data_IF_906322872550
#
_entry.id   IF_906322872550
#
_cell.length_a   1.000
_cell.length_b   1.000
_cell.length_c   1.000
_cell.angle_alpha   90.00
_cell.angle_beta   90.00
_cell.angle_gamma   90.00
#
_symmetry.space_group_name_H-M   'P 1'
#
loop_
_entity.id
_entity.type
_entity.pdbx_description
1 polymer ?
#
# COMPACT_ATOMS: atom_id res chain seq x y z
N UNK A 1 21.62 5.13 19.76
CA UNK A 1 21.69 4.13 19.03
C UNK A 1 21.08 2.73 18.27
N UNK A 2 20.96 1.92 19.23
CA UNK A 2 20.52 0.61 19.28
C UNK A 2 19.33 0.81 18.96
N UNK A 3 18.13 1.75 19.88
CA UNK A 3 16.94 2.21 19.74
C UNK A 3 16.16 2.30 18.23
N UNK A 4 17.27 3.50 17.79
CA UNK A 4 17.04 4.08 16.30
C UNK A 4 17.25 2.95 15.12
N UNK A 5 17.91 2.37 15.60
CA UNK A 5 18.20 0.67 15.02
C UNK A 5 17.05 -0.13 14.40
N UNK A 6 16.72 -0.88 16.18
CA UNK A 6 15.47 -1.33 16.06
C UNK A 6 14.24 -0.64 16.02
N UNK A 7 13.96 0.59 15.97
CA UNK A 7 12.91 1.26 15.56
C UNK A 7 12.70 1.42 13.88
N UNK A 8 14.01 1.36 13.23
CA UNK A 8 14.08 1.25 12.01
C UNK A 8 13.50 0.17 11.19
N UNK A 9 13.80 -0.73 11.55
CA UNK A 9 13.96 -2.56 11.08
C UNK A 9 11.87 -2.81 11.60
N UNK A 10 11.51 -2.24 13.20
CA UNK A 10 10.83 -2.87 12.99
C UNK A 10 9.40 -2.07 12.05
N UNK A 11 9.78 -0.76 11.72
CA UNK A 11 8.90 -0.23 10.82
C UNK A 11 9.10 -0.82 9.40
N UNK A 12 10.58 -0.97 8.65
CA UNK A 12 10.66 -1.51 7.26
C UNK A 12 10.13 -2.89 7.55
N UNK A 13 9.92 -3.68 8.55
CA UNK A 13 9.54 -5.18 8.42
C UNK A 13 8.07 -5.03 8.57
N UNK A 14 7.53 -4.51 9.75
CA UNK A 14 5.93 -4.58 9.59
C UNK A 14 5.55 -3.84 8.45
N UNK A 15 5.88 -2.67 7.89
CA UNK A 15 5.36 -1.87 6.33
C UNK A 15 5.43 -3.04 5.49
N UNK A 16 6.36 -3.76 4.94
CA UNK A 16 6.60 -5.12 4.33
C UNK A 16 5.89 -6.41 4.35
N UNK A 17 5.84 -6.06 5.69
CA UNK A 17 4.99 -7.79 5.99
C UNK A 17 3.38 -7.11 5.40
N UNK A 18 2.76 -6.18 6.27
CA UNK A 18 1.38 -5.39 5.75
C UNK A 18 1.13 -5.39 4.04
N UNK A 19 2.71 -4.85 3.48
CA UNK A 19 2.05 -4.32 2.09
C UNK A 19 2.33 -6.39 1.52
N UNK A 20 2.84 -7.38 1.97
CA UNK A 20 3.14 -8.54 1.52
C UNK A 20 1.77 -9.50 1.85
N UNK A 21 0.90 -9.15 2.62
CA UNK A 21 -0.20 -9.73 2.87
C UNK A 21 -1.19 -9.18 1.95
N UNK A 22 -1.30 -8.23 1.54
CA UNK A 22 -2.00 -6.94 1.27
C UNK A 22 -1.90 -7.71 -0.82
N UNK A 23 -0.42 -7.85 -0.91
CA UNK A 23 -0.27 -8.40 -2.65
C UNK A 23 -0.64 -9.42 -2.74
N UNK A 24 -0.61 -10.56 -1.83
CA UNK A 24 -0.92 -12.12 -1.27
C UNK A 24 -2.23 -11.93 -1.77
N UNK A 25 -3.51 -11.25 -0.93
CA UNK A 25 -5.09 -11.18 -1.11
C UNK A 25 -5.00 -11.07 -2.82
N UNK A 26 -4.75 -9.98 -2.80
CA UNK A 26 -5.04 -9.31 -4.57
C UNK A 26 -4.76 -10.56 -5.43
N UNK A 27 -3.54 -10.86 -5.54
CA UNK A 27 -3.04 -11.87 -5.98
C UNK A 27 -4.25 -12.85 -6.31
N UNK A 28 -4.50 -13.57 -5.07
CA UNK A 28 -5.49 -14.88 -4.61
C UNK A 28 -7.01 -14.10 -5.15
N UNK A 29 -7.44 -13.20 -4.97
CA UNK A 29 -8.56 -12.58 -5.33
C UNK A 29 -8.55 -12.27 -7.08
N UNK A 30 -7.72 -11.96 -7.29
CA UNK A 30 -7.30 -11.82 -9.25
C UNK A 30 -8.27 -12.30 -10.50
N UNK A 31 -8.27 -13.80 -9.90
CA UNK A 31 -8.55 -14.26 -11.07
C UNK A 31 -10.04 -14.17 -11.30
N UNK A 32 -10.88 -14.73 -10.08
CA UNK A 32 -12.42 -14.25 -9.39
C UNK A 32 -13.14 -12.95 -9.90
N UNK A 33 -12.32 -11.41 -10.05
CA UNK A 33 -12.32 -10.54 -10.53
C UNK A 33 -11.73 -9.99 -12.11
N UNK A 34 -11.14 -11.50 -13.02
CA UNK A 34 -11.42 -10.68 -14.29
C UNK A 34 -12.36 -10.82 -15.16
N UNK A 35 -13.74 -11.25 -14.61
CA UNK A 35 -15.16 -11.29 -15.83
C UNK A 35 -15.27 -10.00 -15.56
N UNK A 36 -14.62 -8.95 -14.66
CA UNK A 36 -15.45 -7.91 -14.07
C UNK A 36 -13.78 -6.67 -14.57
N UNK A 37 -14.99 -6.41 -15.66
CA UNK A 37 -14.58 -5.73 -16.95
C UNK A 37 -15.16 -4.34 -17.80
N UNK A 38 -14.25 -3.59 -18.04
CA UNK A 38 -14.25 -2.75 -19.47
C UNK A 38 -13.37 -2.47 -19.81
N UNK A 39 -12.56 -1.98 -20.26
CA UNK A 39 -11.41 -1.44 -21.20
C UNK A 39 -10.23 -2.35 -20.56
N UNK A 40 -10.49 -2.06 -18.90
CA UNK A 40 -9.08 -3.12 -17.99
C UNK A 40 -10.40 -4.08 -17.23
N UNK A 41 -9.64 -5.39 -16.82
CA UNK A 41 -10.63 -5.82 -15.64
C UNK A 41 -9.97 -5.59 -14.48
N UNK A 42 -11.13 -5.48 -13.33
CA UNK A 42 -10.44 -5.41 -11.75
C UNK A 42 -9.49 -6.29 -11.84
N UNK A 43 -9.37 -7.62 -12.04
CA UNK A 43 -8.42 -8.54 -11.61
C UNK A 43 -6.83 -7.95 -12.29
N UNK A 44 -6.92 -7.65 -13.40
CA UNK A 44 -5.40 -7.03 -13.70
C UNK A 44 -5.05 -5.80 -12.97
N UNK A 45 -6.37 -4.86 -12.10
CA UNK A 45 -5.49 -3.69 -11.48
C UNK A 45 -5.15 -4.22 -10.02
N UNK A 46 -5.80 -5.38 -9.73
CA UNK A 46 -5.41 -6.56 -8.43
C UNK A 46 -4.09 -6.95 -8.37
N UNK A 47 -3.71 -7.45 -9.91
CA UNK A 47 -2.26 -7.98 -10.30
C UNK A 47 -1.50 -6.48 -10.14
N UNK A 48 -1.38 -5.33 -10.65
CA UNK A 48 -0.99 -4.36 -10.47
C UNK A 48 -0.63 -3.95 -9.04
N UNK A 49 -1.45 -3.71 -8.30
CA UNK A 49 -1.83 -3.65 -7.29
C UNK A 49 -0.63 -4.41 -6.58
N UNK A 50 -1.00 -5.44 -6.48
CA UNK A 50 -0.13 -6.65 -5.79
C UNK A 50 1.59 -6.41 -6.49
N UNK A 51 1.97 -5.98 -7.11
CA UNK A 51 3.44 -5.72 -7.83
C UNK A 51 3.74 -4.58 -7.41
N UNK A 52 2.88 -3.47 -7.37
CA UNK A 52 3.38 -2.28 -6.63
C UNK A 52 3.51 -2.78 -5.17
N UNK A 53 2.85 -3.37 -4.64
CA UNK A 53 2.61 -3.37 -3.14
C UNK A 53 3.99 -4.24 -2.80
N UNK A 54 4.31 -5.42 -3.61
CA UNK A 54 5.70 -6.12 -3.59
C UNK A 54 7.16 -4.99 -3.90
N UNK A 55 6.89 -4.51 -4.90
CA UNK A 55 7.93 -3.41 -5.21
C UNK A 55 8.48 -2.51 -3.70
N UNK A 56 7.25 -1.92 -3.30
CA UNK A 56 7.14 -0.66 -2.63
C UNK A 56 7.86 -1.48 -0.76
N UNK A 57 7.20 -2.66 -0.16
CA UNK A 57 8.04 -3.60 0.07
C UNK A 57 9.77 -3.76 0.41
N UNK A 58 10.09 -4.35 -0.82
CA UNK A 58 11.17 -4.60 -0.89
C UNK A 58 12.16 -2.95 -0.95
N UNK A 59 11.50 -2.28 -1.37
CA UNK A 59 12.23 -0.87 -1.05
C UNK A 59 12.69 -0.47 -0.03
N UNK A 60 11.27 -0.23 0.85
CA UNK A 60 11.46 0.05 2.38
C UNK A 60 12.38 -1.14 3.14
N UNK A 61 12.46 -2.32 2.85
CA UNK A 61 13.07 -3.27 3.36
C UNK A 61 14.66 -3.38 2.54
N UNK A 62 15.33 -3.39 1.72
CA UNK A 62 16.72 -3.07 1.11
C UNK A 62 16.97 -1.55 0.92
N UNK A 63 16.23 -0.65 0.47
CA UNK A 63 16.60 0.89 0.65
C UNK A 63 15.55 2.02 1.19
N UNK A 64 15.61 1.81 2.43
CA UNK A 64 14.73 2.89 3.15
C UNK A 64 14.81 4.15 3.16
N UNK A 65 14.87 5.00 1.90
CA UNK A 65 14.71 6.34 1.60
C UNK A 65 13.66 7.16 1.99
N UNK A 66 13.18 8.30 2.26
CA UNK A 66 11.86 8.77 2.11
C UNK A 66 11.35 8.26 1.19
N UNK A 67 11.80 8.45 -0.41
CA UNK A 67 11.16 8.13 -1.30
C UNK A 67 10.25 6.75 -1.58
N UNK A 68 11.19 5.47 -0.85
CA UNK A 68 10.81 4.35 -0.39
C UNK A 68 9.50 4.31 0.04
N UNK A 69 9.49 4.94 1.49
CA UNK A 69 8.51 5.41 2.77
C UNK A 69 7.33 6.09 2.03
N UNK A 70 7.99 6.79 0.74
CA UNK A 70 6.71 7.63 0.35
C UNK A 70 5.71 6.87 -0.92
N UNK A 71 6.31 5.79 -1.36
CA UNK A 71 6.11 4.71 -2.64
C UNK A 71 5.11 3.77 -1.70
N UNK A 72 5.77 3.44 -0.33
CA UNK A 72 4.91 2.17 0.33
C UNK A 72 3.72 3.16 0.75
N UNK A 73 3.59 4.23 1.29
CA UNK A 73 2.63 5.22 1.75
C UNK A 73 1.52 5.64 0.64
N UNK A 74 1.75 5.55 -0.77
CA UNK A 74 1.14 6.09 -1.63
C UNK A 74 0.23 4.52 -2.23
N UNK A 75 0.86 3.62 -2.45
CA UNK A 75 0.35 2.24 -2.43
C UNK A 75 -0.33 1.83 -1.52
N UNK A 76 -0.15 1.68 -0.40
CA UNK A 76 -0.87 1.58 0.53
C UNK A 76 -2.40 2.87 0.79
N UNK A 77 -2.25 3.57 0.78
CA UNK A 77 -3.54 4.65 0.83
C UNK A 77 -4.08 4.19 -0.32
N UNK A 78 -3.53 4.39 -1.50
CA UNK A 78 -4.36 4.67 -2.69
C UNK A 78 -5.15 3.07 -3.30
N UNK A 79 -4.54 1.94 -2.23
CA UNK A 79 -5.48 0.80 -1.70
C UNK A 79 -6.65 0.61 -1.20
N UNK A 80 -6.10 1.30 0.08
CA UNK A 80 -7.07 1.29 1.34
C UNK A 80 -8.36 2.23 0.76
N UNK A 81 -8.30 3.65 -0.09
CA UNK A 81 -8.84 4.35 -0.80
C UNK A 81 -9.69 4.00 -1.72
N UNK A 82 -9.28 2.95 -2.51
CA UNK A 82 -10.16 2.94 -3.52
C UNK A 82 -11.29 1.65 -2.63
N UNK A 83 -10.43 0.72 -1.95
CA UNK A 83 -11.54 -0.44 -1.08
C UNK A 83 -12.20 0.39 -0.47
N UNK A 84 -12.38 1.65 0.22
CA UNK A 84 -13.16 2.10 0.58
C UNK A 84 -14.00 3.24 -0.06
N UNK A 85 -13.74 3.50 -1.40
CA UNK A 85 -14.36 4.29 -1.93
C UNK A 85 -15.32 3.00 -2.87
N UNK A 86 -15.12 1.67 -3.24
CA UNK A 86 -16.27 0.67 -3.77
C UNK A 86 -17.01 0.25 -3.24
N UNK A 87 -16.55 0.35 -1.44
CA UNK A 87 -17.59 -0.62 -0.69
C UNK A 87 -18.60 0.24 -0.21
N UNK A 88 -18.15 1.73 -0.06
CA UNK A 88 -19.80 2.59 -0.25
C UNK A 88 -20.41 3.49 -0.69
N UNK A 89 -19.38 3.58 -1.80
CA UNK A 89 -20.26 4.72 -2.91
C UNK A 89 -20.17 3.98 -4.53
N UNK A 90 -21.36 3.79 -4.79
CA UNK A 90 -21.59 3.44 -6.15
C UNK A 90 -21.29 4.61 -7.37
N UNK A 91 -19.92 4.53 -7.67
CA UNK A 91 -19.55 5.69 -8.90
C UNK A 91 -19.64 4.91 -10.04
N UNK A 92 -19.97 3.79 -10.48
CA UNK A 92 -20.49 3.57 -11.60
C UNK A 92 -18.92 2.98 -12.54
N UNK A 93 -18.62 2.76 -13.65
CA UNK A 93 -17.75 2.63 -14.58
C UNK A 93 -17.45 3.96 -14.94
N UNK A 94 -16.09 3.87 -14.86
CA UNK A 94 -15.07 5.48 -15.65
C UNK A 94 -14.14 4.89 -16.59
N UNK A 95 -14.17 5.41 -17.82
CA UNK A 95 -13.83 5.26 -18.62
C UNK A 95 -13.00 3.96 -18.81
N UNK A 96 -11.85 3.99 -18.64
CA UNK A 96 -11.08 2.44 -19.02
C UNK A 96 -11.53 1.37 -17.51
N UNK A 97 -12.23 1.87 -16.70
CA UNK A 97 -12.09 1.38 -15.38
C UNK A 97 -13.41 0.63 -15.32
N UNK A 98 -14.21 -0.55 -15.22
CA UNK A 98 -15.25 -1.40 -14.85
C UNK A 98 -15.82 -0.76 -13.47
N UNK A 99 -17.24 -0.79 -13.57
CA UNK A 99 -17.96 -0.83 -12.50
C UNK A 99 -17.79 -2.01 -11.39
N UNK A 100 -16.34 -1.10 -10.10
CA UNK A 100 -15.78 -1.92 -9.12
C UNK A 100 -16.95 -1.78 -7.91
N UNK A 101 -18.39 -1.59 -7.84
CA UNK A 101 -19.03 -1.29 -7.02
C UNK A 101 -19.22 -3.15 -5.79
N UNK A 102 -18.79 -2.98 -4.64
CA UNK A 102 -19.34 -3.86 -4.16
C UNK A 102 -19.71 -3.44 -3.00
N UNK A 103 -20.56 -3.64 -1.93
CA UNK A 103 -21.40 -3.65 -0.81
C UNK A 103 -21.15 -4.64 -0.14
N UNK A 104 -19.90 -5.07 -0.22
CA UNK A 104 -20.10 -6.54 1.17
C UNK A 104 -18.59 -6.25 1.51
N UNK A 105 -18.47 -6.37 3.07
CA UNK A 105 -17.06 -7.02 3.79
C UNK A 105 -16.84 -8.42 3.31
N UNK A 106 -17.86 -9.41 3.13
CA UNK A 106 -18.29 -10.65 3.31
C UNK A 106 -16.90 -11.03 2.25
N UNK A 107 -16.31 -10.79 1.01
CA UNK A 107 -15.40 -11.64 0.17
C UNK A 107 -14.58 -11.77 0.93
N UNK A 108 -13.92 -13.45 1.18
CA UNK A 108 -13.10 -14.23 1.58
C UNK A 108 -11.59 -12.83 0.88
N UNK A 109 -10.70 -12.40 2.30
CA UNK A 109 -9.71 -11.66 2.43
C UNK A 109 -9.18 -10.01 1.69
N UNK A 110 -10.80 -9.77 1.68
CA UNK A 110 -11.27 -7.86 1.45
C UNK A 110 -11.19 -7.17 2.49
N UNK A 111 -11.63 -7.65 3.87
CA UNK A 111 -11.08 -6.97 4.90
C UNK A 111 -9.64 -7.52 5.01
N UNK A 112 -8.76 -8.01 5.32
CA UNK A 112 -7.90 -8.74 5.64
C UNK A 112 -6.73 -7.48 5.07
N UNK A 113 -7.07 -7.14 3.77
CA UNK A 113 -6.44 -6.34 2.53
C UNK A 113 -6.88 -4.85 3.33
N UNK A 114 -7.79 -4.60 3.46
CA UNK A 114 -8.03 -3.27 4.15
C UNK A 114 -7.27 -2.76 5.16
N UNK A 115 -7.16 -4.21 6.21
CA UNK A 115 -6.41 -3.93 7.69
C UNK A 115 -5.02 -3.80 7.31
N UNK A 116 -4.58 -4.61 6.40
CA UNK A 116 -3.17 -4.72 5.50
C UNK A 116 -3.08 -3.04 5.80
N UNK A 117 -3.71 -2.68 4.45
CA UNK A 117 -3.32 -1.58 3.83
C UNK A 117 -3.38 -0.42 4.87
N UNK A 118 -4.24 -0.45 6.01
CA UNK A 118 -4.47 0.93 6.74
C UNK A 118 -3.30 0.95 7.86
N UNK A 119 -2.62 -0.42 8.21
CA UNK A 119 -1.72 -0.84 8.86
C UNK A 119 -0.37 -0.49 8.17
N UNK A 120 -0.30 -0.45 6.73
CA UNK A 120 0.95 0.10 5.79
C UNK A 120 0.68 1.65 5.55
N UNK A 121 -0.25 2.24 5.68
CA UNK A 121 -0.27 3.71 5.81
C UNK A 121 0.37 4.34 7.31
N UNK A 122 -0.38 3.66 8.45
CA UNK A 122 0.46 3.52 9.45
C UNK A 122 1.75 3.70 9.67
N UNK A 123 2.27 2.27 9.55
CA UNK A 123 3.77 2.00 9.17
C UNK A 123 4.54 3.07 8.70
N UNK A 124 4.18 3.09 7.44
CA UNK A 124 5.04 4.07 6.25
C UNK A 124 4.85 5.41 6.75
N UNK A 125 3.80 6.43 7.14
CA UNK A 125 3.67 7.71 7.70
C UNK A 125 4.57 7.66 8.98
N UNK A 126 4.60 6.84 9.52
CA UNK A 126 5.54 7.07 11.03
C UNK A 126 7.47 6.58 10.66
N UNK A 127 7.23 5.51 9.26
CA UNK A 127 8.50 5.49 9.00
C UNK A 127 9.48 6.92 8.01
N UNK A 128 7.98 7.59 7.41
CA UNK A 128 8.88 8.80 6.41
C UNK A 128 9.76 9.73 7.51
N UNK A 129 8.35 9.57 8.47
CA UNK A 129 8.32 10.84 9.81
C UNK A 129 10.00 10.58 10.54
N UNK A 130 10.05 9.54 10.70
CA UNK A 130 11.46 9.30 11.66
C UNK A 130 12.86 9.51 10.31
N UNK A 131 13.05 8.28 9.00
CA UNK A 131 13.85 8.97 7.87
C UNK A 131 13.89 10.12 7.55
N UNK A 132 12.16 10.59 6.92
CA UNK A 132 12.72 12.26 6.47
C UNK A 132 13.10 13.13 7.50
N UNK A 133 13.33 13.45 8.94
CA UNK A 133 13.60 13.85 9.84
C UNK A 133 15.08 13.93 10.12
N UNK A 134 15.81 12.87 9.55
CA UNK A 134 17.19 12.84 9.69
C UNK A 134 17.80 13.65 8.32
N UNK A 135 17.36 13.60 7.24
CA UNK A 135 17.87 13.87 6.02
C UNK A 135 17.56 15.59 6.30
N UNK A 136 16.49 16.01 6.96
CA UNK A 136 16.17 17.82 7.09
C UNK A 136 17.40 17.95 8.17
N UNK A 137 17.44 17.53 9.33
CA UNK A 137 18.93 18.13 10.29
C UNK A 137 19.85 17.75 9.68
N UNK A 138 20.47 16.69 8.60
CA UNK A 138 21.58 17.12 7.43
C UNK A 138 22.29 18.47 6.70
N UNK A 139 20.72 18.67 6.11
CA UNK A 139 20.59 19.30 5.69
C UNK A 139 21.17 21.08 5.86
N UNK A 140 20.33 20.95 7.27
CA UNK A 140 20.34 22.78 8.23
C UNK A 140 21.86 22.37 8.49
N UNK A 141 22.51 21.20 8.68
CA UNK A 141 23.94 21.66 9.63
C UNK A 141 24.63 21.77 8.25
N UNK A 142 24.99 21.58 7.22
CA UNK A 142 25.31 21.70 5.73
C UNK A 142 25.28 23.09 5.69
N UNK A 143 24.27 24.12 5.87
CA UNK A 143 24.32 25.40 5.29
C UNK A 143 24.53 26.41 6.88
N UNK A 144 24.46 25.66 8.17
CA UNK A 144 25.72 26.70 8.91
C UNK A 144 26.59 26.57 9.06
#
# INVERSE_FOLDING_TARGET
LARSSITSWTLRVGTAAALGIDAAVHTHLAPAYDPVKATVSQGQLFRVEAGLAIVAGLLVLIRPRPSSWIAALLVSAGGLAAVLLYRYVDVGPLGPLPDMYENTWQVPGKLLSAYAEGAAVVLAGLGLLVHGGGTRARAKRRLS
#
